data_IF_824092467408
#
_entry.id   IF_824092467408
#
_cell.length_a   1.000
_cell.length_b   1.000
_cell.length_c   1.000
_cell.angle_alpha   90.00
_cell.angle_beta   90.00
_cell.angle_gamma   90.00
#
_symmetry.space_group_name_H-M   'P 1'
#
loop_
_entity.id
_entity.type
_entity.pdbx_description
1 polymer ?
#
# COMPACT_ATOMS: atom_id res chain seq x y z
N UNK A 1 -2.71 0.87 -21.42
CA UNK A 1 -2.38 -0.51 -20.70
C UNK A 1 -0.74 -0.28 -21.24
N UNK A 2 0.32 -0.51 -20.57
CA UNK A 2 1.55 -1.07 -21.01
C UNK A 2 1.49 -2.36 -21.60
N UNK A 3 2.55 -2.82 -22.37
CA UNK A 3 2.62 -4.35 -23.12
C UNK A 3 3.09 -5.29 -22.16
N UNK A 4 3.57 -5.06 -21.07
CA UNK A 4 3.78 -6.06 -19.62
C UNK A 4 2.62 -6.23 -18.97
N UNK A 5 1.30 -5.36 -18.88
CA UNK A 5 0.24 -5.52 -18.05
C UNK A 5 -0.75 -5.95 -19.02
N UNK A 6 -1.05 -5.31 -20.70
CA UNK A 6 -1.79 -6.61 -21.75
C UNK A 6 -1.12 -7.82 -21.63
N UNK A 7 0.28 -8.14 -21.52
CA UNK A 7 0.58 -9.90 -22.02
C UNK A 7 0.38 -10.61 -20.67
N UNK A 8 -0.26 -10.13 -19.38
CA UNK A 8 0.45 -10.81 -17.57
C UNK A 8 -1.20 -10.27 -17.18
N UNK A 9 -2.28 -9.79 -17.73
CA UNK A 9 -3.59 -9.31 -16.67
C UNK A 9 -4.19 -8.91 -17.81
N UNK A 10 -5.81 -9.83 -17.78
CA UNK A 10 -6.68 -9.96 -18.29
C UNK A 10 -8.09 -9.17 -18.39
N UNK A 11 -7.74 -8.02 -17.19
CA UNK A 11 -8.79 -6.68 -16.94
C UNK A 11 -7.43 -5.96 -16.73
N UNK A 12 -7.48 -4.61 -16.99
CA UNK A 12 -7.16 -3.22 -17.22
C UNK A 12 -6.13 -3.15 -15.90
N UNK A 13 -5.13 -3.60 -15.87
CA UNK A 13 -4.57 -2.95 -14.68
C UNK A 13 -3.35 -2.35 -14.76
N UNK A 14 -2.86 -1.21 -14.24
CA UNK A 14 -1.79 -0.46 -14.46
C UNK A 14 -1.05 -0.64 -12.96
N UNK A 15 0.69 0.11 -13.18
CA UNK A 15 2.06 -0.29 -12.37
C UNK A 15 0.82 0.86 -11.25
N UNK A 16 0.19 1.88 -11.37
CA UNK A 16 -0.45 2.91 -10.51
C UNK A 16 -1.27 1.94 -9.44
N UNK A 17 -1.93 0.86 -9.70
CA UNK A 17 -3.29 0.46 -9.02
C UNK A 17 -2.20 -0.43 -7.91
N UNK A 18 -1.08 -0.65 -8.11
CA UNK A 18 -0.53 -1.45 -6.82
C UNK A 18 -0.17 -0.01 -5.65
N UNK A 19 0.30 1.04 -6.47
CA UNK A 19 0.20 2.23 -5.54
C UNK A 19 -1.26 2.41 -4.75
N UNK A 20 -2.27 2.32 -5.63
CA UNK A 20 -3.44 2.45 -5.06
C UNK A 20 -3.79 1.77 -4.06
N UNK A 21 -3.46 0.07 -4.54
CA UNK A 21 -3.85 -0.72 -3.54
C UNK A 21 -3.04 -0.70 -1.92
N UNK A 22 -2.05 -0.30 -2.09
CA UNK A 22 -1.58 0.11 -0.61
C UNK A 22 -1.86 1.44 -0.41
N UNK A 23 -2.29 2.43 -0.92
CA UNK A 23 -3.01 3.66 -0.06
C UNK A 23 -4.45 3.31 0.60
N UNK A 24 -4.83 2.68 -0.33
CA UNK A 24 -6.33 2.36 0.41
C UNK A 24 -6.51 1.29 1.31
N UNK A 25 -5.85 0.10 1.20
CA UNK A 25 -5.40 -0.74 2.65
C UNK A 25 -4.73 -0.08 3.70
N UNK A 26 -4.03 0.35 3.56
CA UNK A 26 -2.72 1.43 4.36
C UNK A 26 -4.08 2.18 5.46
N UNK A 27 -4.77 3.12 4.44
CA UNK A 27 -6.07 3.70 4.88
C UNK A 27 -6.98 2.68 6.16
N UNK A 28 -7.29 1.86 5.36
CA UNK A 28 -8.01 0.67 6.10
C UNK A 28 -7.38 -0.11 7.72
N UNK A 29 -5.90 -0.12 7.32
CA UNK A 29 -5.27 -0.47 8.59
C UNK A 29 -4.69 0.29 9.19
N UNK A 30 -5.11 2.01 9.38
CA UNK A 30 -5.19 2.82 10.12
C UNK A 30 -3.48 3.09 10.36
N UNK A 31 -2.39 3.01 9.20
CA UNK A 31 -1.50 3.59 8.94
C UNK A 31 -1.74 5.42 8.97
N UNK A 32 -0.54 5.97 9.35
CA UNK A 32 -0.58 7.13 9.65
C UNK A 32 -0.87 8.03 8.36
N UNK A 33 -1.02 9.04 8.37
CA UNK A 33 -0.54 10.51 6.85
C UNK A 33 0.55 10.00 6.75
N UNK A 34 1.57 10.61 7.44
CA UNK A 34 2.96 10.06 7.59
C UNK A 34 3.24 8.80 7.01
N UNK A 35 3.15 7.59 7.37
CA UNK A 35 3.31 6.49 6.93
C UNK A 35 3.18 6.15 5.21
N UNK A 36 2.11 6.90 5.18
CA UNK A 36 1.35 6.70 3.76
C UNK A 36 2.19 7.79 2.70
N UNK A 37 3.09 8.71 3.35
CA UNK A 37 3.44 9.54 2.60
C UNK A 37 4.81 9.44 2.03
N UNK A 38 5.15 8.99 3.19
CA UNK A 38 6.63 8.51 3.78
C UNK A 38 6.92 7.54 2.76
N UNK A 39 6.01 6.08 2.51
CA UNK A 39 6.09 4.90 1.08
C UNK A 39 5.92 5.18 -0.07
N UNK A 40 4.96 6.32 -0.24
CA UNK A 40 4.61 6.92 -1.43
C UNK A 40 5.66 8.26 -1.74
N UNK A 41 6.90 8.47 -0.97
CA UNK A 41 7.80 9.67 -1.16
C UNK A 41 6.81 11.12 -1.41
N UNK A 42 5.69 11.30 -0.94
CA UNK A 42 5.19 12.53 -0.20
C UNK A 42 5.66 13.09 0.82
N UNK A 43 7.03 13.07 0.96
CA UNK A 43 7.95 13.55 2.02
C UNK A 43 7.17 15.28 2.04
N UNK A 44 6.85 15.70 3.41
CA UNK A 44 6.34 17.04 3.76
C UNK A 44 7.81 18.32 3.36
N UNK A 45 7.62 18.98 2.59
CA UNK A 45 8.31 19.80 2.30
C UNK A 45 8.58 20.88 3.39
N UNK A 46 8.54 21.01 4.94
CA UNK A 46 8.75 21.77 5.81
C UNK A 46 10.58 21.98 5.83
N UNK A 47 10.78 23.42 5.82
CA UNK A 47 12.44 23.21 6.37
C UNK A 47 12.60 22.57 7.14
N UNK A 48 11.94 22.03 8.01
CA UNK A 48 12.76 21.52 9.34
C UNK A 48 12.83 19.71 9.16
N UNK A 49 11.98 19.39 8.12
CA UNK A 49 12.38 18.04 7.51
C UNK A 49 13.11 17.92 6.32
N UNK A 50 13.30 18.82 6.57
CA UNK A 50 14.35 19.34 5.08
C UNK A 50 15.96 19.45 5.30
N UNK A 51 15.99 20.18 6.45
CA UNK A 51 17.45 20.05 6.89
C UNK A 51 17.80 19.22 8.00
N UNK A 52 16.83 18.94 8.93
CA UNK A 52 17.48 17.70 10.40
C UNK A 52 16.86 16.64 10.64
N UNK A 53 15.52 16.61 10.02
CA UNK A 53 14.84 14.79 10.22
C UNK A 53 15.31 13.98 8.65
N UNK A 54 16.41 14.02 7.91
CA UNK A 54 16.93 13.26 6.66
C UNK A 54 16.96 12.06 8.03
N UNK A 55 17.78 11.85 9.10
CA UNK A 55 18.04 10.59 9.56
C UNK A 55 16.76 9.21 9.61
N UNK A 56 16.04 10.02 10.37
CA UNK A 56 14.72 9.41 10.88
C UNK A 56 13.87 9.09 9.77
N UNK A 57 13.78 10.00 9.02
CA UNK A 57 13.29 9.68 7.53
C UNK A 57 13.28 7.81 7.39
N UNK A 58 14.79 7.73 6.43
CA UNK A 58 15.05 6.06 6.45
C UNK A 58 14.34 5.40 7.07
N UNK A 59 14.96 5.42 8.37
CA UNK A 59 14.06 4.68 9.38
C UNK A 59 12.61 4.49 9.59
N UNK A 60 12.05 5.19 9.29
CA UNK A 60 10.49 5.81 9.71
C UNK A 60 10.15 4.93 8.35
N UNK A 61 10.55 5.27 6.90
CA UNK A 61 10.30 4.75 5.85
C UNK A 61 10.39 3.23 5.95
N UNK A 62 11.60 2.47 6.18
CA UNK A 62 11.86 1.13 6.71
C UNK A 62 11.22 0.64 7.91
N UNK A 63 10.80 1.19 8.53
CA UNK A 63 9.74 0.42 9.71
C UNK A 63 8.24 0.51 9.06
N UNK A 64 7.65 1.43 8.06
CA UNK A 64 6.46 1.65 7.61
C UNK A 64 6.40 0.65 6.27
N UNK A 65 7.48 0.14 5.77
CA UNK A 65 7.76 -0.61 4.78
C UNK A 65 7.28 -1.76 5.61
N UNK A 66 8.13 -2.29 6.43
CA UNK A 66 8.36 -3.61 7.19
C UNK A 66 6.50 -3.77 7.96
N UNK A 67 6.28 -2.78 8.44
CA UNK A 67 4.65 -3.03 8.94
C UNK A 67 3.58 -3.37 7.68
N UNK A 68 4.11 -2.34 6.44
CA UNK A 68 3.45 -2.85 5.13
C UNK A 68 3.28 -4.53 4.80
N UNK A 69 4.66 -4.68 4.69
CA UNK A 69 4.97 -6.57 4.79
C UNK A 69 4.27 -7.28 5.13
N UNK A 70 4.26 -6.94 7.11
CA UNK A 70 3.48 -8.02 7.66
C UNK A 70 2.13 -8.20 7.86
N UNK A 71 1.88 -6.95 7.28
CA UNK A 71 -0.15 -6.98 6.72
C UNK A 71 -0.32 -7.37 5.45
N UNK A 72 0.66 -7.44 4.50
CA UNK A 72 0.71 -7.91 3.04
C UNK A 72 0.55 -9.33 3.41
N UNK A 73 1.75 -10.09 4.25
CA UNK A 73 1.60 -11.58 4.67
C UNK A 73 0.35 -12.45 5.21
N UNK A 74 -0.25 -11.42 6.23
CA UNK A 74 -1.82 -11.38 6.65
C UNK A 74 -3.07 -11.52 5.42
N UNK A 75 -2.90 -10.88 4.81
CA UNK A 75 -3.51 -10.51 3.34
C UNK A 75 -3.62 -11.76 3.05
N UNK A 76 -2.48 -12.09 2.35
CA UNK A 76 -2.02 -13.20 1.59
C UNK A 76 -1.84 -14.44 1.95
N UNK A 77 -2.48 -14.81 3.71
CA UNK A 77 -2.60 -16.08 3.90
C UNK A 77 -4.05 -16.67 3.54
N UNK A 78 -3.90 -17.67 4.08
CA UNK A 78 -5.07 -18.82 3.39
C UNK A 78 -6.49 -18.38 4.31
N UNK A 79 -6.15 -17.81 5.19
CA UNK A 79 -7.49 -17.78 5.59
C UNK A 79 -7.62 -16.19 5.44
N UNK A 80 -6.60 -14.96 5.57
CA UNK A 80 -7.33 -13.84 4.73
C UNK A 80 -7.63 -13.42 3.39
N UNK A 81 -7.09 -14.26 2.26
CA UNK A 81 -8.07 -15.04 1.19
C UNK A 81 -9.41 -15.90 1.05
N UNK A 82 -9.27 -16.52 2.02
CA UNK A 82 -10.63 -16.77 2.12
C UNK A 82 -11.62 -15.74 2.89
N UNK A 83 -11.29 -14.48 3.65
CA UNK A 83 -11.50 -13.82 4.32
C UNK A 83 -12.15 -12.89 3.08
N UNK A 84 -11.27 -12.49 2.03
CA UNK A 84 -11.55 -11.45 0.84
C UNK A 84 -12.37 -12.01 0.12
N UNK A 85 -12.01 -13.14 -0.20
CA UNK A 85 -12.99 -13.88 -1.36
C UNK A 85 -14.62 -13.68 -1.02
N UNK A 86 -14.49 -14.38 0.27
CA UNK A 86 -16.32 -13.99 0.67
C UNK A 86 -16.76 -12.78 1.04
N UNK A 87 -15.71 -11.44 1.51
CA UNK A 87 -16.23 -9.98 1.36
C UNK A 87 -16.90 -9.88 -0.69
N UNK A 88 -15.82 -10.27 -1.10
CA UNK A 88 -16.00 -10.31 -2.58
C UNK A 88 -17.62 -10.45 -3.08
N UNK A 89 -17.70 -11.61 -2.88
CA UNK A 89 -19.08 -12.68 -3.53
C UNK A 89 -20.10 -11.61 -2.43
N UNK A 90 -19.84 -11.60 -0.96
CA UNK A 90 -21.46 -10.53 -0.69
C UNK A 90 -21.25 -9.38 -0.78
N UNK A 91 -20.34 -8.66 -2.07
CA UNK A 91 -20.54 -7.40 -2.66
C UNK A 91 -21.36 -7.62 -3.89
N UNK A 92 -21.31 -8.78 -4.39
CA UNK A 92 -21.83 -9.11 -6.00
C UNK A 92 -23.04 -9.86 -5.49
N UNK A 93 -23.14 -9.82 -4.60
CA UNK A 93 -24.99 -10.40 -3.89
C UNK A 93 -26.35 -9.42 -3.88
N UNK A 94 -25.11 -8.38 -4.35
CA UNK A 94 -26.27 -7.26 -3.69
C UNK A 94 -26.24 -6.17 -5.18
#
# INVERSE_FOLDING_TARGET
MNDFTKKHFDKSFTMRDIRRTFKTLAGMLHFTENERDIVNQHVNKTISKKHYDKYDYFIEKRETTEKWVKALNLLLSIEGLKEIEMIVENQNSL
#
